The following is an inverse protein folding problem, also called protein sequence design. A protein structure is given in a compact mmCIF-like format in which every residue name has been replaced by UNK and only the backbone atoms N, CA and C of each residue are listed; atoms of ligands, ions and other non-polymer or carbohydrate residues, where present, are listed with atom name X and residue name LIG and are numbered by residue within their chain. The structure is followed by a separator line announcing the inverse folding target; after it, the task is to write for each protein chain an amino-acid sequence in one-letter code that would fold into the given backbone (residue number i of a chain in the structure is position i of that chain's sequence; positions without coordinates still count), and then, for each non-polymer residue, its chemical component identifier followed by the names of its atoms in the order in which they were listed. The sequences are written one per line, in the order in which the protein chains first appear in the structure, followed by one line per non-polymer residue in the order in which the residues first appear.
data_IF_177694324514
#
_entry.id   IF_177694324514
#
_cell.length_a   1.000
_cell.length_b   1.000
_cell.length_c   1.000
_cell.angle_alpha   90.00
_cell.angle_beta   90.00
_cell.angle_gamma   90.00
#
_symmetry.space_group_name_H-M   'P 1'
#
loop_
_entity.id
_entity.type
_entity.pdbx_description
1 polymer ?
#
# COMPACT_ATOMS: atom_id res chain seq x y z
N UNK A 1 9.50 -23.03 9.48
CA UNK A 1 9.42 -21.11 9.69
C UNK A 1 10.00 -21.10 8.15
N UNK A 2 8.99 -20.46 6.81
CA UNK A 2 9.20 -19.95 5.85
C UNK A 2 9.61 -18.79 6.17
N UNK A 3 10.83 -17.90 6.05
CA UNK A 3 11.30 -17.12 6.13
C UNK A 3 10.49 -15.79 5.39
N UNK A 4 9.55 -15.14 5.42
CA UNK A 4 9.05 -14.39 4.91
C UNK A 4 9.65 -12.87 4.61
N UNK A 5 10.82 -13.07 4.23
CA UNK A 5 11.98 -11.93 4.27
C UNK A 5 12.29 -10.92 2.78
N UNK A 6 11.17 -11.94 1.77
CA UNK A 6 10.85 -11.27 0.90
C UNK A 6 9.71 -10.93 0.52
N UNK A 7 8.33 -10.93 2.01
CA UNK A 7 7.83 -9.78 1.84
C UNK A 7 7.78 -8.54 2.36
N UNK A 8 9.33 -8.93 3.41
CA UNK A 8 9.18 -7.40 4.01
C UNK A 8 10.01 -6.43 3.11
N UNK A 9 11.09 -6.76 2.19
CA UNK A 9 12.42 -6.18 1.09
C UNK A 9 10.99 -5.46 0.42
N UNK A 10 11.05 -4.44 -0.30
CA UNK A 10 10.70 -4.05 -1.68
C UNK A 10 11.38 -4.21 -2.53
N UNK A 11 9.49 -4.45 -3.22
CA UNK A 11 9.92 -5.08 -4.58
C UNK A 11 10.76 -4.50 -6.14
N UNK A 12 10.38 -2.92 -6.14
CA UNK A 12 10.83 -1.89 -6.84
C UNK A 12 10.49 -0.37 -6.15
N UNK A 13 10.49 0.53 -6.71
CA UNK A 13 9.71 1.76 -6.35
C UNK A 13 9.18 2.40 -7.75
N UNK A 14 8.38 3.48 -7.16
CA UNK A 14 7.77 4.01 -8.01
C UNK A 14 7.75 5.73 -7.82
N UNK A 15 7.12 6.46 -8.93
CA UNK A 15 7.06 7.40 -8.53
C UNK A 15 5.73 8.28 -7.93
N UNK A 16 5.62 9.59 -6.85
CA UNK A 16 5.00 10.09 -6.76
C UNK A 16 3.96 10.27 -7.53
N UNK A 17 3.43 10.54 -8.66
CA UNK A 17 2.37 10.45 -9.44
C UNK A 17 1.83 9.28 -9.70
N UNK A 18 2.62 8.18 -9.95
CA UNK A 18 1.95 6.89 -9.94
C UNK A 18 1.70 6.25 -8.96
N UNK A 19 2.68 6.64 -7.92
CA UNK A 19 2.01 6.02 -6.38
C UNK A 19 0.23 6.69 -6.02
N UNK A 20 0.12 7.86 -6.30
CA UNK A 20 -1.10 8.86 -6.42
C UNK A 20 -2.29 8.23 -7.35
N UNK A 21 -1.40 8.81 -8.21
CA UNK A 21 -2.74 8.06 -9.13
C UNK A 21 -3.42 6.85 -9.16
N UNK A 22 -2.33 5.77 -8.57
CA UNK A 22 -3.17 4.32 -7.79
C UNK A 22 -3.97 4.12 -7.04
N UNK A 23 -3.82 5.34 -5.83
CA UNK A 23 -4.26 5.01 -4.85
C UNK A 23 -5.53 5.77 -4.58
N UNK A 24 -5.85 6.63 -5.76
CA UNK A 24 -6.71 7.58 -6.29
C UNK A 24 -7.52 6.51 -7.19
N UNK A 25 -7.04 5.79 -8.47
CA UNK A 25 -7.49 4.96 -8.85
C UNK A 25 -8.55 3.62 -7.75
N UNK A 26 -7.63 2.87 -6.78
CA UNK A 26 -7.98 2.27 -5.70
C UNK A 26 -9.16 2.67 -4.61
N UNK A 27 -9.20 3.82 -4.55
CA UNK A 27 -10.36 4.58 -3.81
C UNK A 27 -11.49 4.91 -4.61
N UNK A 28 -11.61 5.24 -5.64
CA UNK A 28 -12.66 5.24 -6.50
C UNK A 28 -13.61 3.48 -7.03
N UNK A 29 -11.83 2.80 -6.85
CA UNK A 29 -13.06 1.47 -7.05
C UNK A 29 -13.11 0.50 -6.29
N UNK A 30 -12.92 0.75 -4.69
CA UNK A 30 -12.73 0.02 -3.67
C UNK A 30 -14.04 0.50 -2.35
N UNK A 31 -15.14 0.65 -2.54
CA UNK A 31 -15.76 1.05 -1.88
C UNK A 31 -15.43 0.71 -0.42
N UNK A 32 -14.95 1.86 0.76
CA UNK A 32 -14.40 1.65 2.30
C UNK A 32 -13.26 2.03 2.42
N UNK A 33 -12.20 2.06 1.07
CA UNK A 33 -10.99 2.86 1.44
C UNK A 33 -10.88 3.86 1.62
N UNK A 34 -11.74 4.71 1.15
CA UNK A 34 -11.52 6.40 1.33
C UNK A 34 -11.49 6.40 3.46
N UNK A 35 -12.90 5.73 3.61
CA UNK A 35 -13.01 6.02 4.93
C UNK A 35 -12.16 5.10 5.99
N UNK A 36 -11.49 4.31 5.43
CA UNK A 36 -10.22 3.16 6.14
C UNK A 36 -9.17 4.30 6.08
N UNK A 37 -8.70 4.59 5.29
CA UNK A 37 -7.66 5.67 4.93
C UNK A 37 -7.56 6.91 5.94
N UNK A 38 -8.78 7.51 6.25
CA UNK A 38 -9.20 8.33 7.33
C UNK A 38 -8.80 8.41 8.92
N UNK A 39 -9.41 7.22 8.76
CA UNK A 39 -9.43 6.10 9.94
C UNK A 39 -8.01 6.10 10.54
N UNK A 40 -7.51 5.16 10.19
CA UNK A 40 -6.45 4.41 9.89
C UNK A 40 -4.76 4.94 10.01
N UNK A 41 -5.11 5.83 8.44
CA UNK A 41 -3.70 6.73 8.39
C UNK A 41 -3.73 8.08 7.91
N UNK A 42 -2.27 8.25 8.22
CA UNK A 42 -1.89 10.18 8.06
C UNK A 42 -1.55 10.28 6.60
N UNK A 43 -1.23 11.47 6.22
CA UNK A 43 -0.84 11.83 5.15
C UNK A 43 0.87 11.38 5.01
N UNK A 44 1.19 11.43 3.90
CA UNK A 44 2.46 11.39 3.80
C UNK A 44 3.53 12.39 3.38
N UNK A 45 4.49 12.59 3.58
CA UNK A 45 5.44 13.88 3.97
C UNK A 45 6.01 13.87 1.79
N UNK A 46 6.67 14.83 1.59
CA UNK A 46 6.84 15.28 0.24
C UNK A 46 8.49 14.35 -0.21
N UNK A 47 8.14 12.82 -1.09
CA UNK A 47 9.04 12.45 -1.57
C UNK A 47 8.81 12.16 -2.93
N UNK A 48 9.68 11.83 -3.81
CA UNK A 48 9.94 11.65 -5.11
C UNK A 48 9.60 10.07 -5.60
N UNK A 49 9.84 9.40 -4.32
CA UNK A 49 9.97 7.86 -5.19
C UNK A 49 9.42 7.11 -3.66
N UNK A 50 8.36 6.04 -3.77
CA UNK A 50 8.37 5.13 -2.94
C UNK A 50 8.26 3.60 -3.40
N UNK A 51 8.54 2.99 -2.16
CA UNK A 51 8.19 1.21 -2.32
C UNK A 51 7.34 0.52 -2.49
N UNK A 52 7.32 -0.06 -3.85
CA UNK A 52 6.21 -1.04 -3.63
C UNK A 52 6.61 -2.43 -3.39
N UNK A 53 6.05 -3.40 -2.61
CA UNK A 53 5.39 -4.78 -2.64
C UNK A 53 4.87 -5.44 -3.30
N UNK A 54 5.12 -6.99 -3.22
CA UNK A 54 4.42 -8.12 -3.49
C UNK A 54 3.39 -8.15 -2.51
N UNK A 55 1.61 -8.44 -3.18
CA UNK A 55 0.82 -8.29 -2.36
C UNK A 55 0.87 -10.03 -1.68
N UNK A 56 1.02 -10.14 -0.25
CA UNK A 56 1.35 -11.22 0.00
C UNK A 56 0.18 -12.27 0.64
N UNK A 57 -1.46 -12.51 -0.13
CA UNK A 57 -2.11 -12.77 -0.15
C UNK A 57 -2.15 -14.12 -1.63
N UNK A 58 -2.36 -15.14 -1.04
CA UNK A 58 -2.48 -16.32 -1.56
C UNK A 58 -3.11 -16.32 -2.85
N UNK A 59 -2.94 -16.39 -4.39
CA UNK A 59 -3.90 -16.02 -5.44
C UNK A 59 -3.77 -14.92 -5.87
N UNK A 60 -3.30 -14.12 -5.18
CA UNK A 60 -2.88 -12.58 -5.56
C UNK A 60 -1.88 -11.76 -6.27
N UNK A 61 -1.63 -11.16 -7.65
CA UNK A 61 -0.45 -10.81 -8.41
C UNK A 61 -0.46 -9.52 -8.18
N UNK A 62 -1.37 -8.76 -7.04
CA UNK A 62 -1.04 -7.32 -7.20
C UNK A 62 -0.02 -6.62 -6.37
N UNK A 63 0.74 -5.67 -6.52
CA UNK A 63 1.39 -4.50 -5.53
C UNK A 63 0.76 -4.27 -4.44
N UNK A 64 1.92 -3.69 -3.39
CA UNK A 64 1.05 -2.60 -2.90
C UNK A 64 1.72 -1.56 -2.64
N UNK A 65 1.26 -0.71 -2.70
CA UNK A 65 1.10 0.69 -3.19
C UNK A 65 0.90 1.41 -2.20
N UNK A 66 2.23 2.73 -1.46
CA UNK A 66 1.57 3.72 -0.05
C UNK A 66 0.81 4.33 -0.30
N UNK A 67 -0.27 4.16 0.75
CA UNK A 67 -1.53 5.08 0.78
C UNK A 67 -1.64 6.14 1.82
N UNK A 68 -0.71 6.19 3.03
CA UNK A 68 -0.25 7.30 3.90
C UNK A 68 0.71 6.48 5.00
N UNK A 69 1.02 6.94 6.52
CA UNK A 69 1.57 6.41 7.63
C UNK A 69 0.09 6.02 7.99
N UNK A 70 0.87 4.76 8.72
CA UNK A 70 -0.10 4.25 9.41
C UNK A 70 -0.57 5.57 11.36
N UNK A 71 -1.84 5.41 11.52
CA UNK A 71 -1.83 6.44 12.88
C UNK A 71 -1.22 5.95 13.84
N UNK A 72 -1.62 4.35 13.92
CA UNK A 72 -1.06 4.14 15.46
C UNK A 72 0.44 3.43 15.20
N UNK A 73 0.67 2.78 14.19
CA UNK A 73 1.76 2.26 14.37
C UNK A 73 2.66 2.66 13.55
N UNK A 74 4.51 2.75 13.66
CA UNK A 74 5.32 3.40 12.96
C UNK A 74 5.54 2.74 11.72
N UNK A 75 4.98 2.68 10.83
CA UNK A 75 4.82 1.53 9.45
C UNK A 75 4.07 2.64 8.32
N UNK A 76 4.54 2.07 7.39
CA UNK A 76 3.51 2.80 6.10
C UNK A 76 2.50 1.55 5.83
N UNK A 77 1.13 2.69 5.42
CA UNK A 77 -0.12 1.85 5.30
C UNK A 77 -0.39 1.75 3.97
N UNK A 78 -0.38 0.54 3.60
CA UNK A 78 -0.01 -0.26 2.40
C UNK A 78 -1.62 -0.54 1.36
N UNK A 79 -1.88 -0.07 0.26
CA UNK A 79 -2.77 -0.79 -0.01
C UNK A 79 -2.72 -1.82 -1.49
N UNK A 80 -3.25 -2.68 -1.62
CA UNK A 80 -2.99 -3.87 -2.79
C UNK A 80 -3.98 -3.52 -3.77
N UNK A 81 -3.13 -3.41 -5.09
CA UNK A 81 -4.01 -3.09 -6.81
C UNK A 81 -4.72 -4.16 -6.63
N UNK A 82 -4.42 -5.42 -6.17
CA UNK A 82 -4.69 -7.07 -6.86
C UNK A 82 -6.12 -6.85 -6.59
N UNK A 83 -6.59 -8.15 -7.13
CA UNK A 83 -7.86 -8.85 -6.90
C UNK A 83 -8.55 -8.94 -5.22
N UNK A 84 -7.49 -9.09 -4.54
CA UNK A 84 -7.57 -9.08 -3.21
C UNK A 84 -8.61 -7.47 -2.40
N UNK A 85 -8.09 -6.62 -3.28
CA UNK A 85 -8.16 -4.93 -1.99
C UNK A 85 -7.80 -5.01 -1.16
N UNK A 86 -6.90 -5.77 -0.28
CA UNK A 86 -6.39 -5.71 0.92
C UNK A 86 -5.41 -4.86 1.35
N UNK A 87 -5.15 -4.41 2.41
CA UNK A 87 -4.28 -3.35 3.06
C UNK A 87 -3.20 -3.98 4.15
N UNK A 88 -2.04 -3.47 3.95
CA UNK A 88 -1.52 -3.67 4.80
C UNK A 88 -0.35 -2.70 5.49
N UNK A 89 0.37 -3.58 6.80
CA UNK A 89 2.06 -2.30 7.34
C UNK A 89 2.90 -2.75 6.63
N UNK A 90 4.07 -1.93 6.13
CA UNK A 90 5.34 -2.71 5.95
C UNK A 90 5.96 -1.11 6.72
#
# INVERSE_FOLDING_TARGET
MTSNVGQSYPYTSESEADRSSRIATLIAERPGLSEKLAAEATPLDANDRWWVWKCPTAGCQGLLHVAGYSAEKHALFVACDGTCGQTFLR
#
